data_IF_614835293971
#
_entry.id   IF_614835293971
#
_cell.length_a   1.000
_cell.length_b   1.000
_cell.length_c   1.000
_cell.angle_alpha   90.00
_cell.angle_beta   90.00
_cell.angle_gamma   90.00
#
_symmetry.space_group_name_H-M   'P 1'
#
loop_
_entity.id
_entity.type
_entity.pdbx_description
1 polymer ?
#
# COMPACT_ATOMS: atom_id res chain seq x y z
N UNK A 1 29.51 12.91 -27.70
CA UNK A 1 28.46 13.53 -26.66
C UNK A 1 27.38 13.13 -27.03
N UNK A 2 26.48 12.08 -26.74
CA UNK A 2 25.11 12.25 -27.27
C UNK A 2 24.35 12.17 -25.79
N UNK A 3 23.74 13.02 -25.86
CA UNK A 3 22.90 13.43 -24.43
C UNK A 3 21.72 12.23 -24.63
N UNK A 4 22.03 11.64 -23.33
CA UNK A 4 21.02 10.24 -22.85
C UNK A 4 19.99 11.97 -22.65
N UNK A 5 19.03 11.70 -23.03
CA UNK A 5 17.83 11.79 -22.88
C UNK A 5 16.71 11.08 -22.33
N UNK A 6 17.01 10.64 -21.20
CA UNK A 6 16.28 9.68 -20.36
C UNK A 6 15.61 10.07 -18.88
N UNK A 7 15.39 10.97 -18.72
CA UNK A 7 14.58 11.65 -17.55
C UNK A 7 13.72 12.44 -17.79
N UNK A 8 12.52 12.53 -17.33
CA UNK A 8 12.25 11.62 -15.75
C UNK A 8 10.65 12.37 -15.52
N UNK A 9 9.81 11.67 -16.48
CA UNK A 9 8.21 11.24 -16.00
C UNK A 9 8.04 10.83 -14.89
N UNK A 10 8.68 11.35 -13.69
CA UNK A 10 8.65 10.84 -12.39
C UNK A 10 7.66 10.92 -11.35
N UNK A 11 6.57 11.52 -11.84
CA UNK A 11 5.65 12.08 -11.45
C UNK A 11 4.35 10.75 -11.22
N UNK A 12 4.71 10.02 -9.87
CA UNK A 12 3.53 9.76 -9.25
C UNK A 12 3.64 7.97 -8.17
N UNK A 13 4.33 7.42 -8.70
CA UNK A 13 4.52 6.19 -8.31
C UNK A 13 6.11 5.50 -7.85
N UNK A 14 6.83 6.36 -7.52
CA UNK A 14 8.09 5.93 -6.77
C UNK A 14 7.89 4.09 -5.91
N UNK A 15 8.85 3.42 -5.43
CA UNK A 15 8.91 2.06 -5.35
C UNK A 15 8.46 2.79 -3.66
N UNK A 16 8.74 3.58 -3.10
CA UNK A 16 8.94 3.99 -1.64
C UNK A 16 7.19 4.31 -1.53
N UNK A 17 6.73 5.21 -1.78
CA UNK A 17 5.09 5.37 -2.31
C UNK A 17 4.42 4.04 -2.39
N UNK A 18 4.81 3.72 -3.37
CA UNK A 18 4.08 2.37 -3.04
C UNK A 18 4.23 1.30 -1.85
N UNK A 19 5.17 1.38 -1.40
CA UNK A 19 5.81 0.43 -0.33
C UNK A 19 5.18 0.99 1.18
N UNK A 20 4.83 2.19 0.95
CA UNK A 20 4.50 3.11 2.06
C UNK A 20 2.71 2.96 2.16
N UNK A 21 2.13 2.73 0.53
CA UNK A 21 0.14 2.91 1.29
C UNK A 21 0.68 1.40 1.12
N UNK A 22 1.57 0.13 0.52
CA UNK A 22 1.37 -0.78 0.91
C UNK A 22 1.08 -1.24 2.53
N UNK A 23 2.48 -0.79 3.54
CA UNK A 23 2.60 -0.78 4.78
C UNK A 23 1.42 -0.24 5.41
N UNK A 24 0.86 1.16 5.10
CA UNK A 24 -0.61 1.56 5.59
C UNK A 24 -1.68 0.82 5.24
N UNK A 25 -1.83 0.22 4.26
CA UNK A 25 -3.19 -0.78 3.68
C UNK A 25 -2.87 -1.93 4.97
N UNK A 26 -1.41 -2.39 5.57
CA UNK A 26 -1.80 -3.68 5.69
C UNK A 26 -1.72 -3.45 7.27
N UNK A 27 -1.41 -2.35 7.93
CA UNK A 27 -1.55 -2.48 9.53
C UNK A 27 -3.08 -1.71 9.29
N UNK A 28 -3.71 -1.02 8.93
CA UNK A 28 -5.15 -1.01 8.79
C UNK A 28 -5.92 -2.07 8.70
N UNK A 29 -5.68 -3.00 8.11
CA UNK A 29 -5.95 -4.32 8.13
C UNK A 29 -5.87 -5.35 8.78
N UNK A 30 -4.46 -5.39 9.68
CA UNK A 30 -4.65 -5.74 10.96
C UNK A 30 -5.43 -5.29 12.19
N UNK A 31 -5.69 -3.96 12.21
CA UNK A 31 -6.34 -3.44 13.35
C UNK A 31 -7.70 -3.91 12.96
N UNK A 32 -8.41 -4.03 11.59
CA UNK A 32 -9.78 -4.22 11.13
C UNK A 32 -10.59 -3.07 11.14
N UNK A 33 -9.09 -1.43 10.81
CA UNK A 33 -10.24 -0.52 10.64
C UNK A 33 -9.71 0.18 9.48
N UNK A 34 -10.64 0.53 8.92
CA UNK A 34 -10.53 1.62 7.85
C UNK A 34 -10.70 2.87 7.66
N UNK A 35 -9.68 4.11 7.49
CA UNK A 35 -9.97 5.18 7.29
C UNK A 35 -9.97 5.91 6.45
N UNK A 36 -11.23 6.39 6.15
CA UNK A 36 -11.10 7.24 4.72
C UNK A 36 -10.28 8.13 4.24
N UNK A 37 -9.86 9.02 5.27
CA UNK A 37 -8.65 10.01 4.94
C UNK A 37 -7.20 9.49 4.89
N UNK A 38 -7.13 8.22 5.10
CA UNK A 38 -6.14 7.80 4.83
C UNK A 38 -5.74 6.60 3.62
N UNK A 39 -6.79 6.82 3.30
CA UNK A 39 -6.68 6.00 1.87
C UNK A 39 -6.27 6.89 0.23
N UNK A 40 -5.07 6.26 0.13
CA UNK A 40 -5.04 6.63 -1.40
C UNK A 40 -5.70 7.00 -2.48
N UNK A 41 -5.54 8.61 -3.04
CA UNK A 41 -6.61 8.33 -4.55
C UNK A 41 -5.86 8.33 -5.67
N UNK A 42 -4.45 7.64 -6.25
CA UNK A 42 -3.93 7.23 -6.95
C UNK A 42 -4.50 5.92 -7.27
N UNK A 43 -4.72 5.83 -8.57
CA UNK A 43 -5.38 4.36 -8.74
C UNK A 43 -4.14 3.19 -8.39
N UNK A 44 -2.94 3.80 -8.81
CA UNK A 44 -1.93 2.73 -8.29
C UNK A 44 -1.25 2.74 -6.93
N UNK A 45 -1.52 3.82 -6.64
CA UNK A 45 -1.23 3.96 -4.72
C UNK A 45 -2.07 3.39 -4.25
N UNK A 46 -3.89 3.35 -4.55
CA UNK A 46 -4.75 2.58 -3.62
C UNK A 46 -4.25 1.17 -3.96
N UNK A 47 -4.30 0.35 -5.15
CA UNK A 47 -3.91 -0.62 -5.26
C UNK A 47 -2.74 -1.11 -4.77
N UNK A 48 -1.84 -0.60 -4.35
CA UNK A 48 -0.50 -0.78 -3.41
C UNK A 48 -1.70 -1.21 -1.77
N UNK A 49 -2.34 -0.04 -1.69
CA UNK A 49 -2.78 0.05 -0.34
C UNK A 49 -3.64 -1.23 0.04
N UNK A 50 -4.16 -1.13 -0.88
CA UNK A 50 -5.70 -2.24 -0.83
C UNK A 50 -4.94 -3.63 -0.72
N UNK A 51 -3.87 -3.79 -1.96
CA UNK A 51 -2.96 -5.21 -1.47
C UNK A 51 -2.87 -5.45 -0.16
N UNK A 52 -1.99 -4.40 0.68
CA UNK A 52 -1.03 -4.67 1.98
C UNK A 52 -2.72 -4.50 3.00
N UNK A 53 -3.88 -4.05 2.81
CA UNK A 53 -4.89 -3.98 3.61
C UNK A 53 -5.54 -5.51 3.34
N UNK A 54 -5.78 -6.39 2.41
CA UNK A 54 -6.41 -7.73 2.21
C UNK A 54 -5.36 -8.33 2.93
N UNK A 55 -3.97 -8.27 2.50
CA UNK A 55 -2.70 -9.30 3.54
C UNK A 55 -3.25 -8.89 4.72
N UNK A 56 -3.36 -7.99 5.53
CA UNK A 56 -3.48 -7.54 6.58
C UNK A 56 -4.57 -8.20 7.31
N UNK A 57 -5.93 -8.47 7.11
CA UNK A 57 -7.20 -8.65 7.40
C UNK A 57 -6.89 -10.57 7.32
N UNK A 58 -6.01 -10.71 6.12
CA UNK A 58 -5.92 -12.58 6.50
C UNK A 58 -4.96 -12.43 7.50
N UNK A 59 -3.89 -11.89 8.09
CA UNK A 59 -3.25 -11.95 9.08
C UNK A 59 -3.77 -11.50 10.70
N UNK A 60 -4.74 -10.78 10.45
CA UNK A 60 -5.35 -10.78 11.53
C UNK A 60 -6.43 -12.22 11.70
N UNK A 61 -7.33 -12.63 10.73
CA UNK A 61 -8.00 -14.15 10.58
C UNK A 61 -7.08 -14.83 11.22
N UNK A 62 -5.59 -15.35 10.50
CA UNK A 62 -4.68 -16.52 11.57
C UNK A 62 -4.52 -15.79 12.82
N UNK A 63 -4.03 -14.71 13.08
CA UNK A 63 -4.21 -14.29 14.75
C UNK A 63 -4.79 -15.05 15.45
N UNK A 64 -6.43 -14.69 14.82
CA UNK A 64 -7.65 -14.80 15.43
C UNK A 64 -7.85 -16.25 16.13
N UNK A 65 -7.68 -17.15 15.10
CA UNK A 65 -7.94 -18.47 15.07
C UNK A 65 -6.87 -19.20 15.89
N UNK A 66 -5.80 -18.54 15.55
CA UNK A 66 -4.42 -18.84 16.88
C UNK A 66 -4.50 -18.71 18.29
N UNK A 67 -5.45 -18.00 18.45
CA UNK A 67 -5.51 -17.21 19.40
C UNK A 67 -6.98 -17.70 20.22
N UNK A 68 -7.95 -18.57 20.29
CA UNK A 68 -9.19 -18.82 20.25
C UNK A 68 -8.74 -20.75 20.65
#
# INVERSE_FOLDING_TARGET
>A
MSSDNHSKNTQDWSLESLNKAYQQGYMAGLACRRNPAQIPTEEVVLAAWEAGWDDGQTQYQLIKQRTA
#
